data_IF_758400422367
#
_entry.id   IF_758400422367
#
_cell.length_a   1.000
_cell.length_b   1.000
_cell.length_c   1.000
_cell.angle_alpha   90.00
_cell.angle_beta   90.00
_cell.angle_gamma   90.00
#
_symmetry.space_group_name_H-M   'P 1'
#
loop_
_entity.id
_entity.type
_entity.pdbx_description
1 polymer ?
#
# COMPACT_ATOMS: atom_id res chain seq x y z
N UNK A 1 9.50 3.20 4.64
CA UNK A 1 8.15 3.46 3.45
C UNK A 1 9.11 2.71 2.38
N UNK A 2 8.22 1.70 1.64
CA UNK A 2 8.50 1.30 0.49
C UNK A 2 7.59 0.63 0.08
N UNK A 3 7.30 0.27 -1.80
CA UNK A 3 6.64 0.16 -2.54
C UNK A 3 5.81 -1.34 -2.43
N UNK A 4 4.70 -1.87 -2.05
CA UNK A 4 4.26 -2.91 -1.59
C UNK A 4 3.22 -3.18 -3.07
N UNK A 5 3.65 -3.82 -3.96
CA UNK A 5 2.50 -4.28 -4.77
C UNK A 5 1.78 -5.56 -4.51
N UNK A 6 0.63 -5.68 -4.49
CA UNK A 6 -0.90 -6.29 -3.94
C UNK A 6 -1.21 -7.03 -5.26
N UNK A 7 -1.25 -8.34 -5.43
CA UNK A 7 -1.74 -8.75 -7.01
C UNK A 7 -2.78 -9.40 -6.24
N UNK A 8 -4.26 -8.88 -6.76
CA UNK A 8 -5.82 -8.51 -6.38
C UNK A 8 -6.43 -7.36 -5.58
N UNK A 9 -7.35 -7.42 -5.24
CA UNK A 9 -8.04 -6.44 -4.57
C UNK A 9 -8.18 -6.68 -2.65
N UNK A 10 -7.34 -6.33 -1.74
CA UNK A 10 -7.62 -6.47 -0.31
C UNK A 10 -8.70 -5.75 -0.33
N UNK A 11 -9.66 -4.82 -0.97
CA UNK A 11 -10.66 -3.72 -0.21
C UNK A 11 -9.97 -2.73 0.48
N UNK A 12 -8.51 -2.50 0.03
CA UNK A 12 -8.15 -1.12 0.99
C UNK A 12 -8.30 0.19 -0.22
N UNK A 13 -8.02 1.77 0.18
CA UNK A 13 -7.34 3.00 0.02
C UNK A 13 -6.74 3.38 0.91
N UNK A 14 -5.69 4.54 0.12
CA UNK A 14 -5.29 5.71 0.91
C UNK A 14 -5.64 5.98 2.21
N UNK A 15 -4.80 6.12 2.95
CA UNK A 15 -4.69 6.07 4.58
C UNK A 15 -5.39 4.48 5.04
N UNK A 16 -5.47 3.77 4.49
CA UNK A 16 -6.00 2.59 5.40
C UNK A 16 -4.61 1.86 5.81
N UNK A 17 -4.75 0.83 6.96
CA UNK A 17 -3.87 0.87 7.62
C UNK A 17 -3.94 -1.08 7.72
N UNK A 18 -2.83 -1.82 7.48
CA UNK A 18 -2.49 -2.95 7.03
C UNK A 18 -1.90 -3.71 7.63
N UNK A 19 -1.90 -5.00 8.25
CA UNK A 19 -0.81 -5.60 8.99
C UNK A 19 -0.26 -6.54 7.40
N UNK A 20 0.84 -6.72 7.32
CA UNK A 20 2.28 -7.39 6.82
C UNK A 20 3.11 -7.34 7.04
N UNK A 21 3.46 -9.12 7.33
CA UNK A 21 4.74 -9.69 7.52
C UNK A 21 4.43 -9.58 9.40
N UNK A 22 3.29 -8.90 10.16
CA UNK A 22 3.43 -8.76 11.24
C UNK A 22 3.71 -7.82 11.83
N UNK A 23 3.50 -6.54 11.07
CA UNK A 23 4.30 -5.43 11.13
C UNK A 23 2.43 -4.48 10.53
N UNK A 24 2.24 -2.82 11.21
CA UNK A 24 1.07 -2.53 10.84
C UNK A 24 1.73 -1.52 9.75
N UNK A 25 1.01 -0.77 9.17
CA UNK A 25 1.76 -0.21 7.89
C UNK A 25 0.59 0.79 7.20
N UNK A 26 0.82 1.53 7.35
CA UNK A 26 -0.29 2.99 6.40
C UNK A 26 -0.03 2.92 4.90
N UNK A 27 -1.08 3.31 4.30
CA UNK A 27 -1.33 3.51 2.70
C UNK A 27 -1.21 4.44 2.24
N UNK A 28 -0.11 5.22 2.17
CA UNK A 28 -0.51 6.36 1.85
C UNK A 28 -0.22 6.85 0.29
N UNK A 29 -0.03 5.80 -0.55
CA UNK A 29 -0.19 6.22 -1.84
C UNK A 29 -1.04 4.94 -2.73
N UNK A 30 -1.87 5.12 -3.34
CA UNK A 30 -2.73 3.60 -4.00
C UNK A 30 -2.57 3.89 -5.63
N UNK A 31 -1.89 3.23 -6.59
CA UNK A 31 -2.16 2.88 -7.75
C UNK A 31 -3.06 1.43 -8.51
N UNK A 32 -4.13 1.60 -8.91
CA UNK A 32 -4.84 0.58 -9.35
C UNK A 32 -4.02 0.19 -11.12
N UNK A 33 -3.33 -0.78 -11.10
CA UNK A 33 -3.18 -1.15 -12.68
C UNK A 33 -4.07 -2.64 -12.91
N UNK A 34 -3.90 -2.41 -14.32
CA UNK A 34 -4.46 -3.67 -15.01
C UNK A 34 -5.81 -3.36 -15.28
N UNK A 35 -6.88 -2.37 -14.91
CA UNK A 35 -7.88 -2.25 -15.25
C UNK A 35 -8.23 -2.70 -17.24
N UNK A 36 -7.63 -2.17 -17.84
CA UNK A 36 -7.17 -2.16 -19.24
C UNK A 36 -6.28 -2.97 -20.16
N UNK A 37 -6.64 -4.34 -20.67
CA UNK A 37 -5.42 -5.43 -21.16
C UNK A 37 -4.60 -5.98 -20.22
N UNK A 38 -5.05 -5.51 -18.77
CA UNK A 38 -3.92 -6.31 -17.30
C UNK A 38 -3.86 -7.46 -17.52
N UNK A 39 -3.01 -8.13 -16.66
CA UNK A 39 -3.48 -9.70 -16.17
C UNK A 39 -4.52 -10.00 -15.33
N UNK A 40 -4.46 -11.39 -14.96
CA UNK A 40 -5.92 -11.97 -14.90
C UNK A 40 -6.43 -11.58 -13.64
N UNK A 41 -5.82 -10.95 -12.70
CA UNK A 41 -6.08 -10.14 -11.53
C UNK A 41 -5.13 -8.83 -11.11
N UNK A 42 -6.20 -8.23 -11.57
CA UNK A 42 -5.77 -6.05 -10.77
C UNK A 42 -4.48 -6.48 -9.61
N UNK A 43 -3.52 -5.19 -9.72
CA UNK A 43 -2.13 -4.85 -9.26
C UNK A 43 -2.44 -3.59 -8.37
N UNK A 44 -2.44 -3.90 -7.56
CA UNK A 44 -2.28 -2.29 -6.40
C UNK A 44 -1.10 -1.45 -6.26
N UNK A 45 -0.54 -0.97 -6.72
CA UNK A 45 1.01 -0.49 -6.13
C UNK A 45 0.69 0.54 -4.83
N UNK A 46 1.30 0.18 -4.09
CA UNK A 46 0.77 0.54 -2.78
C UNK A 46 2.21 1.36 -2.30
N UNK A 47 2.32 2.79 -1.94
CA UNK A 47 3.37 3.35 -0.99
C UNK A 47 2.91 3.37 0.17
N UNK A 48 3.72 2.42 1.21
CA UNK A 48 3.26 1.93 2.67
C UNK A 48 4.53 2.37 3.34
N UNK A 49 4.45 2.86 4.58
CA UNK A 49 5.35 2.73 5.43
C UNK A 49 4.49 3.20 6.97
N UNK A 50 5.36 3.18 8.20
CA UNK A 50 4.98 3.62 9.71
C UNK A 50 4.64 4.93 9.47
N UNK A 51 4.05 5.39 10.73
CA UNK A 51 2.99 6.54 10.76
C UNK A 51 4.34 7.72 11.44
N UNK A 52 5.27 7.12 11.15
CA UNK A 52 6.79 8.23 11.79
C UNK A 52 7.25 8.88 10.27
N UNK A 53 7.12 7.90 9.33
CA UNK A 53 7.92 8.16 7.72
C UNK A 53 6.07 9.46 7.00
N UNK A 54 5.20 9.22 7.72
CA UNK A 54 4.30 10.01 7.06
C UNK A 54 4.63 11.79 6.68
N UNK A 55 5.24 12.39 7.38
CA UNK A 55 5.90 13.51 7.52
C UNK A 55 7.06 13.60 6.12
N UNK A 56 7.80 12.54 6.04
CA UNK A 56 8.76 12.48 4.91
C UNK A 56 7.77 12.48 3.55
N UNK A 57 6.91 11.55 4.02
CA UNK A 57 6.08 11.44 2.79
C UNK A 57 5.18 12.51 1.77
N UNK A 58 4.36 13.27 2.84
CA UNK A 58 4.04 14.40 2.60
C UNK A 58 4.69 15.42 1.99
N UNK A 59 5.65 15.57 2.51
CA UNK A 59 6.76 16.03 2.10
C UNK A 59 7.62 16.15 1.05
N UNK A 60 7.58 15.14 0.16
CA UNK A 60 8.18 14.21 -0.38
C UNK A 60 9.55 14.15 -0.24
N UNK A 61 10.21 14.10 1.08
CA UNK A 61 11.66 14.21 1.23
C UNK A 61 12.36 12.21 0.73
N UNK A 62 11.99 12.16 0.11
CA UNK A 62 12.32 10.77 -0.44
C UNK A 62 12.38 11.00 -2.10
N UNK A 63 13.29 9.48 -2.56
CA UNK A 63 13.41 9.22 -3.93
C UNK A 63 12.53 8.11 -4.26
N UNK A 64 12.01 8.16 -5.11
CA UNK A 64 10.39 6.78 -5.36
C UNK A 64 11.38 5.91 -6.14
N UNK A 65 12.49 5.86 -6.50
CA UNK A 65 13.12 4.90 -7.03
C UNK A 65 14.11 4.21 -5.73
N UNK A 66 14.35 4.64 -5.10
CA UNK A 66 15.63 3.93 -4.21
C UNK A 66 14.04 3.37 -2.89
N UNK A 67 13.19 3.21 -2.80
CA UNK A 67 12.60 2.93 -1.96
C UNK A 67 12.22 1.16 -2.19
N UNK A 68 12.69 0.88 -1.59
CA UNK A 68 12.51 -1.15 -1.45
C UNK A 68 11.06 -1.41 -2.02
N UNK A 69 11.14 -2.46 -3.10
CA UNK A 69 9.70 -3.10 -3.57
C UNK A 69 8.87 -4.85 -3.46
N UNK A 70 8.54 -5.16 -2.79
CA UNK A 70 7.88 -5.88 -2.48
C UNK A 70 6.48 -6.59 -3.54
N UNK A 71 6.25 -7.91 -3.77
CA UNK A 71 5.10 -8.35 -4.19
C UNK A 71 4.41 -9.36 -3.35
N UNK A 72 2.99 -9.23 -3.29
CA UNK A 72 2.43 -10.22 -2.12
C UNK A 72 1.10 -10.39 -2.96
N UNK A 73 0.53 -11.35 -2.37
CA UNK A 73 -0.81 -11.85 -2.73
C UNK A 73 -1.60 -11.16 -1.84
N UNK A 74 -3.09 -10.62 -2.46
CA UNK A 74 -4.12 -9.56 -1.64
C UNK A 74 -4.43 -10.71 -0.13
N UNK A 75 -4.04 -12.01 -0.43
CA UNK A 75 -5.13 -13.14 0.54
C UNK A 75 -3.74 -12.86 1.73
N UNK A 76 -2.47 -12.60 1.68
CA UNK A 76 -1.52 -11.92 2.54
C UNK A 76 -1.66 -11.03 3.53
N UNK A 77 -2.75 -10.06 3.17
CA UNK A 77 -2.96 -8.56 3.82
C UNK A 77 -3.86 -8.77 5.13
N UNK A 78 -3.74 -8.47 6.14
CA UNK A 78 -4.40 -8.07 6.73
C UNK A 78 -5.28 -6.41 7.10
N UNK A 79 -6.30 -6.08 6.50
CA UNK A 79 -6.65 -4.97 6.95
C UNK A 79 -7.46 -4.75 7.88
N UNK A 80 -6.66 -4.33 8.95
CA UNK A 80 -6.79 -3.68 10.31
C UNK A 80 -7.53 -1.99 10.38
N UNK A 81 -7.71 -1.28 9.72
CA UNK A 81 -8.49 -0.35 9.20
C UNK A 81 -8.64 0.32 7.48
N UNK A 82 -9.60 0.48 7.61
CA UNK A 82 -10.30 1.13 5.93
C UNK A 82 -10.49 2.37 6.29
N UNK A 83 -10.18 3.34 5.38
CA UNK A 83 -10.07 4.42 4.53
C UNK A 83 -10.94 5.25 5.33
N UNK A 84 -10.72 6.39 6.00
CA UNK A 84 -11.61 7.05 6.34
C UNK A 84 -12.81 6.41 7.70
N UNK A 85 -12.20 5.36 8.23
CA UNK A 85 -13.19 5.02 9.42
C UNK A 85 -12.58 5.99 10.96
N UNK A 86 -13.25 6.61 11.32
CA UNK A 86 -13.23 7.61 12.11
C UNK A 86 -12.68 6.76 13.25
N UNK A 87 -11.37 6.30 14.48
CA UNK A 87 -11.64 5.80 15.63
C UNK A 87 -12.72 5.93 16.33
#
# INVERSE_FOLDING_TARGET
MKKLIIHGDPGIRRDAVINYDGEEYICFAIDRQGDWHGPDRVQLWCTIGTEDEREAFEKREFVPHWLDTEGVDAEAIEVVRKSGQAA
#
